data_IF_639370417655
#
_entry.id   IF_639370417655
#
_cell.length_a   1.000
_cell.length_b   1.000
_cell.length_c   1.000
_cell.angle_alpha   90.00
_cell.angle_beta   90.00
_cell.angle_gamma   90.00
#
_symmetry.space_group_name_H-M   'P 1'
#
loop_
_entity.id
_entity.type
_entity.pdbx_description
1 polymer ?
#
# COMPACT_ATOMS: atom_id res chain seq x y z
N UNK A 1 -5.29 -9.24 -17.31
CA UNK A 1 -5.07 -9.63 -16.09
C UNK A 1 -6.11 -9.40 -15.48
N UNK A 2 -6.50 -9.89 -13.97
CA UNK A 2 -7.47 -9.53 -12.75
C UNK A 2 -6.67 -8.74 -12.38
N UNK A 3 -7.53 -7.61 -11.43
CA UNK A 3 -6.89 -6.27 -10.82
C UNK A 3 -6.16 -7.67 -9.32
N UNK A 4 -5.18 -6.73 -9.49
CA UNK A 4 -4.67 -7.07 -7.85
C UNK A 4 -5.37 -6.65 -6.63
N UNK A 5 -4.72 -7.54 -5.87
CA UNK A 5 -5.54 -7.70 -4.51
C UNK A 5 -4.52 -7.40 -3.95
N UNK A 6 -4.75 -6.49 -2.85
CA UNK A 6 -3.85 -5.71 -1.70
C UNK A 6 -4.01 -6.03 -0.26
N UNK A 7 -2.94 -6.84 0.48
CA UNK A 7 -2.86 -7.07 1.77
C UNK A 7 -2.72 -5.89 2.72
N UNK A 8 -3.49 -5.03 3.35
CA UNK A 8 -3.28 -4.16 4.10
C UNK A 8 -2.89 -4.61 5.91
N UNK A 9 -1.39 -4.87 6.51
CA UNK A 9 -0.84 -5.92 7.58
C UNK A 9 -0.95 -4.64 8.16
N UNK A 10 -1.03 -4.85 9.73
CA UNK A 10 -0.42 -3.76 11.09
C UNK A 10 0.67 -4.76 11.73
N UNK A 11 2.05 -4.32 11.91
CA UNK A 11 2.91 -4.90 12.16
C UNK A 11 3.03 -5.18 13.54
N UNK A 12 4.07 -5.79 14.36
CA UNK A 12 3.67 -5.85 15.84
C UNK A 12 3.29 -4.86 16.76
N UNK A 13 4.15 -3.89 16.03
CA UNK A 13 3.77 -2.16 16.71
C UNK A 13 3.58 -1.12 15.83
N UNK A 14 2.54 -0.83 15.92
CA UNK A 14 2.26 0.80 15.37
C UNK A 14 1.67 1.66 15.80
N UNK A 15 1.35 2.90 15.69
CA UNK A 15 0.81 4.03 15.97
C UNK A 15 -0.42 4.34 15.18
N UNK A 16 -1.00 5.15 16.08
CA UNK A 16 -2.57 5.58 15.53
C UNK A 16 -2.44 6.14 14.77
N UNK A 17 -1.74 7.05 13.96
CA UNK A 17 -0.96 7.72 12.90
C UNK A 17 -1.10 6.32 11.24
N UNK A 18 -0.02 5.50 12.10
CA UNK A 18 -0.01 4.56 10.67
C UNK A 18 -1.22 3.87 10.58
N UNK A 19 -1.92 3.03 11.71
CA UNK A 19 -3.53 2.34 11.20
C UNK A 19 -3.96 3.44 10.78
N UNK A 20 -4.47 4.68 10.92
CA UNK A 20 -5.12 5.86 9.96
C UNK A 20 -4.73 5.37 8.69
N UNK A 21 -3.47 5.71 8.26
CA UNK A 21 -2.51 5.33 7.36
C UNK A 21 -3.24 4.39 6.65
N UNK A 22 -3.13 3.15 6.78
CA UNK A 22 -3.71 1.58 6.31
C UNK A 22 -5.16 1.54 6.15
N UNK A 23 -6.06 2.11 6.45
CA UNK A 23 -7.10 2.36 6.78
C UNK A 23 -7.67 3.12 5.34
N UNK A 24 -7.03 4.69 5.40
CA UNK A 24 -7.51 4.87 4.44
C UNK A 24 -7.12 4.39 3.29
N UNK A 25 -5.68 3.85 3.24
CA UNK A 25 -4.59 3.42 1.68
C UNK A 25 -6.08 1.92 1.40
N UNK A 26 -6.67 1.25 2.44
CA UNK A 26 -7.63 0.63 2.27
C UNK A 26 -8.92 0.62 1.97
N UNK A 27 -9.06 2.14 1.96
CA UNK A 27 -10.19 2.46 1.58
C UNK A 27 -10.15 3.14 -0.35
N UNK A 28 -8.97 4.02 -0.47
CA UNK A 28 -8.92 3.49 -1.31
C UNK A 28 -8.54 3.02 -3.11
N UNK A 29 -8.24 1.69 -1.78
CA UNK A 29 -7.83 0.41 -3.01
C UNK A 29 -9.29 -0.68 -2.84
N UNK A 30 -10.33 -0.35 -2.24
CA UNK A 30 -11.69 -0.81 -2.49
C UNK A 30 -11.76 -1.40 -3.55
N UNK A 31 -12.59 -2.10 -4.44
CA UNK A 31 -12.91 -3.67 -3.63
C UNK A 31 -11.45 -4.66 -3.38
N UNK A 32 -10.81 -3.79 -4.14
CA UNK A 32 -9.43 -5.05 -4.50
C UNK A 32 -8.80 -4.80 -3.05
N UNK A 33 -9.16 -4.75 -2.16
CA UNK A 33 -8.27 -4.91 -0.71
C UNK A 33 -8.58 -5.39 0.72
N UNK A 34 -7.54 -6.17 1.48
CA UNK A 34 -8.25 -6.97 2.38
C UNK A 34 -7.26 -6.30 3.51
N UNK A 35 -7.96 -6.19 4.61
CA UNK A 35 -7.27 -4.93 6.07
C UNK A 35 -7.51 -5.94 6.98
N UNK A 36 -5.78 -6.25 7.29
CA UNK A 36 -5.84 -7.07 8.59
C UNK A 36 -5.34 -6.14 9.74
N UNK A 37 -6.66 -5.94 10.57
CA UNK A 37 -6.76 -4.97 11.92
C UNK A 37 -5.58 -5.66 13.44
N UNK A 38 -5.35 -6.74 13.45
CA UNK A 38 -4.86 -7.16 13.98
C UNK A 38 -3.24 -7.37 13.98
N UNK A 39 -2.82 -7.00 14.95
CA UNK A 39 -1.04 -6.98 15.07
C UNK A 39 -0.99 -8.60 14.58
N UNK A 40 0.62 -8.46 13.93
CA UNK A 40 0.88 -9.72 13.50
C UNK A 40 3.01 -9.39 13.69
N UNK A 41 3.25 -10.28 14.26
CA UNK A 41 4.81 -10.21 14.71
C UNK A 41 5.34 -10.59 12.83
N UNK A 42 5.64 -9.95 12.41
CA UNK A 42 6.27 -9.93 10.88
C UNK A 42 7.40 -9.06 10.76
N UNK A 43 8.39 -9.21 10.16
CA UNK A 43 9.69 -8.23 10.10
C UNK A 43 9.96 -8.36 8.56
N UNK A 44 9.54 -8.13 7.76
CA UNK A 44 9.38 -8.26 6.58
C UNK A 44 10.93 -7.95 5.56
N UNK A 45 11.68 -7.43 6.21
CA UNK A 45 13.31 -7.41 6.18
C UNK A 45 14.24 -8.43 6.77
N UNK A 46 13.40 -9.32 7.70
CA UNK A 46 14.46 -10.28 8.75
C UNK A 46 13.93 -11.47 8.21
N UNK A 47 12.60 -11.57 7.90
CA UNK A 47 11.81 -12.99 7.41
C UNK A 47 11.03 -12.67 7.24
N UNK A 48 10.56 -12.86 5.40
CA UNK A 48 9.56 -12.85 5.05
C UNK A 48 8.54 -13.73 4.71
N UNK A 49 8.91 -15.06 5.18
CA UNK A 49 7.93 -16.55 4.80
C UNK A 49 6.83 -16.05 5.69
N UNK A 50 6.20 -15.60 6.59
CA UNK A 50 5.46 -15.33 7.13
C UNK A 50 4.10 -14.16 5.92
N UNK A 51 4.81 -13.10 5.45
CA UNK A 51 3.85 -12.31 4.47
C UNK A 51 3.57 -13.04 3.57
N UNK A 52 4.35 -13.89 2.86
CA UNK A 52 4.31 -14.41 1.80
C UNK A 52 3.07 -15.56 1.84
N UNK A 53 3.29 -15.91 3.23
CA UNK A 53 2.27 -16.97 3.48
C UNK A 53 0.68 -16.08 3.78
N UNK A 54 0.51 -15.17 4.33
CA UNK A 54 -0.29 -14.06 4.18
C UNK A 54 -1.00 -13.94 3.03
N UNK A 55 0.13 -13.04 2.30
CA UNK A 55 -0.24 -13.01 0.82
C UNK A 55 -1.11 -14.28 -0.31
N UNK A 56 -0.45 -15.28 0.03
CA UNK A 56 -0.57 -16.20 -0.84
C UNK A 56 -2.23 -16.96 -0.09
N UNK A 57 -2.35 -16.63 1.37
CA UNK A 57 -3.99 -17.43 2.12
C UNK A 57 -4.78 -16.27 1.28
N UNK A 58 -4.79 -14.83 0.83
CA UNK A 58 -5.34 -14.02 0.35
C UNK A 58 -5.87 -14.01 -1.06
N UNK A 59 -4.84 -14.71 -1.40
CA UNK A 59 -4.46 -14.24 -3.18
C UNK A 59 -4.58 -12.73 -3.69
N UNK A 60 -3.20 -12.08 -2.61
CA UNK A 60 -2.94 -10.74 -2.51
C UNK A 60 -1.33 -10.93 -2.94
N UNK A 61 -1.30 -10.37 -4.38
CA UNK A 61 0.21 -9.78 -5.12
C UNK A 61 0.48 -8.67 -4.77
N UNK A 62 -0.12 -7.88 -4.06
CA UNK A 62 0.68 -6.58 -2.89
C UNK A 62 0.00 -6.48 -2.02
N UNK A 63 1.41 -6.15 -0.79
CA UNK A 63 0.57 -5.22 0.08
C UNK A 63 1.36 -4.34 0.79
N UNK A 64 0.67 -3.68 1.63
CA UNK A 64 1.30 -2.28 2.58
C UNK A 64 1.45 -3.14 4.35
N UNK A 65 2.46 -2.65 4.65
CA UNK A 65 2.87 -3.11 5.94
C UNK A 65 3.09 -2.38 6.97
N UNK A 66 2.22 -1.98 8.18
CA UNK A 66 2.62 -0.78 9.19
C UNK A 66 3.84 -1.31 10.28
N UNK A 67 4.48 -0.08 10.54
CA UNK A 67 5.47 -0.35 11.48
C UNK A 67 5.37 0.91 12.66
N UNK A 68 6.41 1.01 13.39
CA UNK A 68 6.26 2.18 13.96
C UNK A 68 7.54 1.65 15.37
N UNK A 69 8.74 2.49 15.34
CA UNK A 69 9.81 2.22 16.03
C UNK A 69 10.76 3.20 16.39
N UNK A 70 11.54 3.82 17.63
CA UNK A 70 12.14 4.71 17.56
C UNK A 70 13.18 5.41 16.40
N UNK A 71 13.78 3.82 15.73
CA UNK A 71 14.92 3.91 14.77
C UNK A 71 14.02 4.00 13.06
N UNK A 72 12.48 3.72 12.99
CA UNK A 72 11.47 3.91 11.86
C UNK A 72 10.41 4.36 12.57
N UNK A 73 10.08 5.54 13.04
CA UNK A 73 8.96 6.00 13.27
C UNK A 73 7.91 5.97 11.77
N UNK A 74 6.88 5.75 12.23
CA UNK A 74 5.63 5.97 11.01
C UNK A 74 5.67 4.91 10.12
N UNK A 75 6.61 3.91 9.78
CA UNK A 75 6.85 3.40 8.70
C UNK A 75 5.85 2.65 7.83
N UNK A 76 5.64 2.38 6.75
CA UNK A 76 5.11 1.63 5.51
C UNK A 76 5.56 1.08 4.58
N UNK A 77 5.75 -0.59 4.54
CA UNK A 77 6.33 -0.76 3.23
C UNK A 77 5.29 -1.55 2.81
N UNK A 78 5.86 -0.33 1.53
CA UNK A 78 4.91 -1.50 -0.05
C UNK A 78 5.71 -2.07 -0.65
N UNK A 79 5.46 -3.52 -0.54
CA UNK A 79 5.49 -4.41 -1.66
C UNK A 79 5.21 -5.46 -2.36
N UNK A 80 5.24 -6.59 -3.35
CA UNK A 80 5.01 -6.90 -4.57
C UNK A 80 5.50 -8.39 -4.80
N UNK A 81 4.41 -9.24 -4.54
CA UNK A 81 4.53 -10.70 -4.87
C UNK A 81 4.49 -11.24 -6.50
N UNK A 82 5.09 -12.29 -6.76
CA UNK A 82 5.08 -12.61 -8.14
C UNK A 82 5.37 -14.66 -8.10
N UNK A 83 4.47 -15.39 -8.26
CA UNK A 83 4.31 -16.55 -7.42
C UNK A 83 3.93 -16.68 -6.07
N UNK A 84 3.48 -15.86 -5.32
CA UNK A 84 3.64 -15.53 -4.10
C UNK A 84 4.73 -16.08 -3.41
N UNK A 85 5.54 -15.61 -3.97
CA UNK A 85 7.24 -15.36 -3.18
C UNK A 85 7.11 -13.70 -3.44
N UNK A 86 8.15 -12.86 -2.23
CA UNK A 86 8.69 -11.41 -2.70
C UNK A 86 9.55 -11.10 -4.06
N UNK A 87 8.80 -10.28 -4.70
CA UNK A 87 9.62 -9.77 -6.25
C UNK A 87 10.33 -8.66 -5.38
N UNK A 88 9.53 -7.42 -4.81
CA UNK A 88 10.46 -6.27 -4.51
C UNK A 88 9.35 -5.66 -3.40
N UNK A 89 10.27 -4.47 -2.09
CA UNK A 89 9.23 -3.95 -1.26
C UNK A 89 10.15 -2.47 -0.80
N UNK A 90 9.44 -1.75 -0.94
CA UNK A 90 10.27 -0.19 -0.30
C UNK A 90 9.70 0.44 1.13
N UNK A 91 10.73 0.64 1.90
CA UNK A 91 10.21 1.41 3.02
C UNK A 91 10.22 3.18 2.92
N UNK A 92 8.84 3.04 3.48
CA UNK A 92 8.67 5.10 3.56
C UNK A 92 8.55 5.14 5.05
N UNK A 93 9.16 6.37 5.50
CA UNK A 93 8.39 7.27 6.67
C UNK A 93 7.38 8.14 6.43
N UNK A 94 6.24 8.48 7.18
CA UNK A 94 5.55 9.26 6.90
C UNK A 94 5.67 10.56 8.19
N UNK A 95 6.16 11.52 7.26
CA UNK A 95 6.42 12.43 7.87
C UNK A 95 5.16 13.28 8.43
N UNK A 96 4.07 13.38 7.40
CA UNK A 96 3.47 14.40 7.89
C UNK A 96 2.01 14.09 6.93
N UNK A 97 0.86 13.49 7.91
CA UNK A 97 -0.08 12.44 7.69
C UNK A 97 -1.22 13.21 7.81
N UNK A 98 -2.38 13.36 7.12
CA UNK A 98 -3.52 14.08 7.46
C UNK A 98 -4.94 12.88 6.91
N UNK A 99 -5.31 12.42 7.59
CA UNK A 99 -6.33 11.15 7.24
C UNK A 99 -7.55 11.88 6.31
N UNK A 100 -8.06 10.86 5.42
CA UNK A 100 -9.78 11.43 4.24
C UNK A 100 -10.40 12.29 5.39
N UNK A 101 -10.80 11.54 6.25
CA UNK A 101 -11.52 12.46 7.22
C UNK A 101 -12.00 13.76 7.60
N UNK A 102 -10.64 14.21 7.42
CA UNK A 102 -10.08 15.67 7.67
C UNK A 102 -10.57 16.90 6.44
N UNK A 103 -10.85 15.68 5.44
CA UNK A 103 -11.17 16.68 4.26
C UNK A 103 -12.86 17.15 3.84
N UNK A 104 -13.23 18.14 4.10
CA UNK A 104 -14.40 18.68 4.10
C UNK A 104 -14.78 18.18 2.35
N UNK A 105 -16.24 17.77 2.70
CA UNK A 105 -17.00 16.80 1.36
C UNK A 105 -16.42 15.25 1.08
N UNK A 106 -15.65 15.08 1.70
CA UNK A 106 -15.44 13.63 1.74
C UNK A 106 -16.50 12.44 2.63
N UNK A 107 -17.86 13.26 2.36
CA UNK A 107 -19.15 12.61 2.90
C UNK A 107 -19.40 11.13 2.37
N UNK A 108 -18.35 10.22 2.62
CA UNK A 108 -18.52 8.52 2.16
C UNK A 108 -17.75 8.08 1.43
N UNK A 109 -16.42 8.92 1.60
CA UNK A 109 -15.53 8.39 0.71
C UNK A 109 -14.85 8.78 -1.50
N UNK A 110 -13.70 8.51 -1.73
CA UNK A 110 -14.23 8.39 -3.16
C UNK A 110 -14.66 7.49 -3.73
N UNK A 111 -15.77 7.91 -5.03
CA UNK A 111 -16.95 6.99 -5.28
C UNK A 111 -16.12 5.46 -5.89
N UNK A 112 -16.43 4.26 -4.79
CA UNK A 112 -15.66 2.48 -5.07
C UNK A 112 -15.42 2.54 -6.80
N UNK A 113 -14.43 2.24 -7.00
CA UNK A 113 -13.56 1.81 -8.14
C UNK A 113 -13.20 3.15 -8.93
N UNK A 114 -13.60 4.02 -8.94
CA UNK A 114 -12.97 5.39 -9.33
C UNK A 114 -10.95 4.93 -9.87
N UNK A 115 -10.80 5.30 -11.04
CA UNK A 115 -9.79 5.20 -11.13
C UNK A 115 -9.01 6.17 -11.04
N UNK A 116 -7.96 6.18 -10.13
CA UNK A 116 -7.19 7.52 -9.79
C UNK A 116 -5.95 7.75 -10.77
N UNK A 117 -5.39 8.89 -11.06
CA UNK A 117 -4.80 9.43 -12.21
C UNK A 117 -3.25 9.59 -11.00
N UNK A 118 -2.88 9.00 -11.67
CA UNK A 118 -0.95 9.26 -10.55
C UNK A 118 -0.16 10.74 -11.47
N UNK A 119 0.59 11.29 -10.86
CA UNK A 119 1.69 11.97 -11.51
C UNK A 119 2.96 12.45 -10.30
N UNK A 120 3.75 12.12 -11.21
CA UNK A 120 5.19 11.93 -10.42
C UNK A 120 6.13 13.04 -11.03
N UNK A 121 6.10 13.93 -10.16
CA UNK A 121 6.27 15.23 -10.67
C UNK A 121 8.17 15.34 -9.98
N UNK A 122 9.13 15.94 -10.85
CA UNK A 122 10.40 16.18 -10.64
C UNK A 122 11.25 15.05 -11.21
N UNK A 123 12.57 15.36 -11.92
CA UNK A 123 13.71 14.74 -12.97
C UNK A 123 14.04 13.47 -11.97
N UNK A 124 14.11 13.52 -10.41
CA UNK A 124 14.59 12.58 -9.80
C UNK A 124 13.46 11.29 -10.32
N UNK A 125 12.90 11.00 -10.48
CA UNK A 125 11.67 9.97 -10.71
C UNK A 125 11.89 9.47 -11.82
N UNK A 126 12.74 9.92 -12.94
CA UNK A 126 13.51 9.46 -14.34
C UNK A 126 15.01 8.79 -13.80
N UNK A 127 15.75 9.53 -12.48
CA UNK A 127 16.94 9.53 -12.26
C UNK A 127 17.88 8.34 -11.45
N UNK A 128 16.65 8.71 -10.26
CA UNK A 128 16.76 7.55 -9.67
C UNK A 128 16.35 6.36 -9.48
N UNK A 129 17.38 5.24 -8.87
CA UNK A 129 17.26 3.88 -9.02
C UNK A 129 16.11 3.48 -8.00
N UNK A 130 15.80 4.04 -6.89
CA UNK A 130 14.99 4.23 -5.83
C UNK A 130 13.58 4.50 -6.30
N UNK A 131 13.46 5.47 -6.74
CA UNK A 131 12.32 6.53 -7.00
C UNK A 131 11.91 5.55 -8.24
N UNK A 132 12.42 5.29 -9.29
CA UNK A 132 12.32 4.65 -10.09
C UNK A 132 11.36 2.73 -9.55
N UNK A 133 12.22 2.41 -8.83
CA UNK A 133 11.41 1.15 -7.64
C UNK A 133 9.91 1.68 -7.14
N UNK A 134 9.96 3.00 -6.39
CA UNK A 134 8.70 3.32 -5.92
C UNK A 134 7.80 3.62 -6.62
N UNK A 135 7.80 4.50 -8.23
CA UNK A 135 7.11 4.36 -8.94
C UNK A 135 6.36 3.26 -9.66
N UNK A 136 7.31 2.22 -9.74
CA UNK A 136 6.99 1.00 -10.37
C UNK A 136 5.73 0.38 -9.09
N UNK A 137 6.31 0.07 -8.10
CA UNK A 137 5.49 -0.07 -6.77
C UNK A 137 4.01 0.75 -6.88
N UNK A 138 4.13 1.94 -6.93
CA UNK A 138 2.91 2.75 -6.84
C UNK A 138 2.10 2.42 -7.89
N UNK A 139 2.58 2.57 -9.67
CA UNK A 139 1.86 2.67 -10.32
C UNK A 139 0.95 1.19 -9.91
N UNK A 140 1.82 0.19 -9.67
CA UNK A 140 1.06 -1.21 -9.33
C UNK A 140 -0.30 -1.41 -8.66
N UNK A 141 0.49 -0.88 -7.39
CA UNK A 141 -1.13 -0.75 -6.21
C UNK A 141 -1.91 0.27 -6.60
N UNK A 142 -2.00 1.59 -7.12
CA UNK A 142 -3.18 1.71 -7.36
C UNK A 142 -3.45 1.85 -8.63
N UNK A 143 -3.28 1.03 -9.77
CA UNK A 143 -3.89 1.11 -10.61
C UNK A 143 -5.49 0.46 -11.22
N UNK A 144 -5.46 0.10 -10.28
CA UNK A 144 -6.89 -1.12 -9.63
C UNK A 144 -7.17 -1.91 -10.87
N UNK A 145 -8.35 -1.45 -11.70
CA UNK A 145 -8.68 -2.33 -13.12
C UNK A 145 -7.86 -1.87 -14.35
N UNK A 146 -7.37 -2.39 -15.26
CA UNK A 146 -7.09 -1.67 -16.59
C UNK A 146 -8.40 -2.12 -17.12
N UNK A 147 -8.62 -0.62 -17.93
CA UNK A 147 -9.98 -0.80 -18.93
C UNK A 147 -9.08 0.16 -19.68
N UNK A 148 -9.94 -0.57 -21.04
CA UNK A 148 -9.91 -0.29 -22.58
C UNK A 148 -9.99 0.99 -23.10
N UNK A 149 -11.01 1.85 -21.74
CA UNK A 149 -11.50 3.64 -22.27
C UNK A 149 -11.86 3.73 -20.69
N UNK A 150 -11.54 5.26 -20.53
CA UNK A 150 -12.37 6.02 -19.48
C UNK A 150 -13.57 6.58 -20.19
N UNK A 151 -14.67 6.04 -19.78
CA UNK A 151 -16.17 6.81 -19.45
C UNK A 151 -16.02 7.99 -18.88
N UNK A 152 -16.19 9.11 -19.61
CA UNK A 152 -16.47 10.77 -18.78
C UNK A 152 -18.35 10.35 -18.70
#
# INVERSE_FOLDING_TARGET
>A
ENPRVALLVRGQKTSGLVNSALTDLFMLKKPYAVHFKRHNAVHPFEDVTSLEFLCQKNDASIFAFGTHSKKRPQNLVFGRMYDHHLLDMAELGIEAFRPMVEFAGINGGCAAESKPCLLFEGAEWEHSADLQVVRSIFVDFFQLRVVDAISS
#
